data_IF_258604077372
#
_entry.id   IF_258604077372
#
_cell.length_a   1.000
_cell.length_b   1.000
_cell.length_c   1.000
_cell.angle_alpha   90.00
_cell.angle_beta   90.00
_cell.angle_gamma   90.00
#
_symmetry.space_group_name_H-M   'P 1'
#
loop_
_entity.id
_entity.type
_entity.pdbx_description
1 polymer ?
#
# COMPACT_ATOMS: atom_id res chain seq x y z
N UNK A 1 10.44 5.70 -9.48
CA UNK A 1 8.97 6.40 -8.75
C UNK A 1 8.93 7.75 -7.90
N UNK A 2 7.76 8.32 -8.04
CA UNK A 2 7.94 9.57 -7.25
C UNK A 2 7.14 9.47 -6.19
N UNK A 3 7.97 9.95 -4.76
CA UNK A 3 7.58 10.23 -3.65
C UNK A 3 5.62 10.99 -3.62
N UNK A 4 4.74 9.79 -2.95
CA UNK A 4 3.51 9.84 -3.13
C UNK A 4 3.07 11.62 -2.42
N UNK A 5 4.01 11.80 -0.97
CA UNK A 5 3.61 12.69 -0.12
C UNK A 5 4.54 14.16 -0.61
N UNK A 6 5.94 13.98 -0.89
CA UNK A 6 6.36 15.35 -1.32
C UNK A 6 6.94 15.46 -3.13
N UNK A 7 6.53 14.34 -4.05
CA UNK A 7 6.76 14.23 -5.45
C UNK A 7 8.39 14.04 -5.45
N UNK A 8 8.94 14.24 -4.14
CA UNK A 8 10.27 13.85 -4.75
C UNK A 8 10.74 12.37 -5.48
N UNK A 9 12.08 12.38 -5.19
CA UNK A 9 12.69 10.93 -6.08
C UNK A 9 12.52 9.68 -4.77
N UNK A 10 12.06 8.83 -5.14
CA UNK A 10 12.39 7.90 -4.17
C UNK A 10 13.43 6.46 -4.47
N UNK A 11 14.15 6.42 -3.36
CA UNK A 11 15.13 5.11 -3.99
C UNK A 11 14.89 3.81 -3.83
N UNK A 12 14.43 2.52 -3.93
CA UNK A 12 14.09 1.67 -4.11
C UNK A 12 15.48 0.59 -3.31
N UNK A 13 15.47 0.12 -2.23
CA UNK A 13 16.38 -1.02 -1.54
C UNK A 13 15.84 -2.63 -1.68
N UNK A 14 16.39 -3.22 -2.04
CA UNK A 14 15.96 -4.63 -2.31
C UNK A 14 17.03 -5.18 -1.11
N UNK A 15 15.87 -5.64 0.49
CA UNK A 15 17.23 -6.46 1.48
C UNK A 15 16.48 -7.35 0.72
N UNK A 16 18.38 -7.69 0.88
CA UNK A 16 18.59 -9.32 0.34
C UNK A 16 18.54 -10.48 1.77
N UNK A 17 18.00 -10.03 2.79
CA UNK A 17 17.61 -11.16 4.00
C UNK A 17 17.38 -11.95 3.47
N UNK A 18 17.82 -12.82 3.76
CA UNK A 18 16.74 -14.06 3.63
C UNK A 18 15.32 -15.05 3.99
N UNK A 19 14.76 -13.92 5.01
CA UNK A 19 13.66 -13.93 5.51
C UNK A 19 12.32 -13.33 4.57
N UNK A 20 12.60 -11.96 4.39
CA UNK A 20 11.72 -10.99 3.55
C UNK A 20 11.23 -11.08 2.78
N UNK A 21 12.02 -11.01 1.69
CA UNK A 21 12.12 -10.80 0.03
C UNK A 21 11.38 -9.30 0.07
N UNK A 22 11.50 -8.46 0.73
CA UNK A 22 10.14 -7.14 0.48
C UNK A 22 10.85 -6.40 -0.42
N UNK A 23 10.29 -5.68 -1.01
CA UNK A 23 10.53 -3.92 -1.10
C UNK A 23 10.13 -3.39 -0.85
N UNK A 24 10.99 -2.52 -0.73
CA UNK A 24 10.90 -1.08 0.06
C UNK A 24 11.44 0.02 -0.83
N UNK A 25 10.98 1.43 -0.40
CA UNK A 25 11.00 2.38 -1.23
C UNK A 25 10.90 3.65 -0.67
N UNK A 26 12.25 4.07 0.06
CA UNK A 26 12.47 5.76 0.90
C UNK A 26 12.32 6.91 -0.37
N UNK A 27 11.31 7.96 0.12
CA UNK A 27 11.88 8.93 -0.97
C UNK A 27 13.28 9.89 0.07
N UNK A 28 13.85 10.18 -0.78
CA UNK A 28 15.37 11.30 -0.45
C UNK A 28 15.22 12.29 0.06
N UNK A 29 13.90 13.13 -0.05
CA UNK A 29 13.51 14.12 0.21
C UNK A 29 12.68 14.23 1.71
N UNK A 30 11.97 13.86 2.17
CA UNK A 30 10.92 13.77 3.15
C UNK A 30 10.59 12.24 3.98
N UNK A 31 12.17 11.38 3.76
CA UNK A 31 12.44 10.28 4.22
C UNK A 31 10.82 9.04 4.51
N UNK A 32 9.60 9.39 3.52
CA UNK A 32 8.47 8.51 3.60
C UNK A 32 8.47 7.49 2.87
N UNK A 33 8.33 6.13 3.77
CA UNK A 33 9.02 4.36 3.26
C UNK A 33 7.49 4.10 2.61
N UNK A 34 7.89 3.17 2.01
CA UNK A 34 6.33 2.39 1.03
C UNK A 34 6.93 0.97 0.91
N UNK A 35 6.49 -0.04 1.67
CA UNK A 35 6.68 -1.18 1.80
C UNK A 35 5.91 -1.75 0.46
N UNK A 36 5.95 -2.51 -0.69
CA UNK A 36 4.83 -3.16 -1.41
C UNK A 36 3.94 -4.24 -0.45
N UNK A 37 4.32 -4.61 0.70
CA UNK A 37 3.37 -5.92 1.06
C UNK A 37 2.81 -4.77 2.19
N UNK A 38 2.72 -3.71 2.50
CA UNK A 38 1.88 -2.98 3.59
C UNK A 38 0.81 -2.31 1.87
N UNK A 39 1.68 -2.05 1.04
CA UNK A 39 0.27 -1.24 0.06
C UNK A 39 -0.40 -2.49 -0.33
N UNK A 40 -0.02 -3.19 -0.76
CA UNK A 40 -0.83 -4.54 -0.74
C UNK A 40 -1.73 -4.96 0.14
N UNK A 41 -1.79 -5.02 1.79
CA UNK A 41 -2.67 -5.64 3.00
C UNK A 41 -3.69 -3.86 2.66
N UNK A 42 -3.03 -3.04 2.33
CA UNK A 42 -3.77 -1.71 2.25
C UNK A 42 -5.04 -1.65 1.27
N UNK A 43 -4.66 -2.48 -0.18
CA UNK A 43 -5.59 -2.34 -1.06
C UNK A 43 -6.71 -3.80 -0.59
N UNK A 44 -6.32 -4.96 0.03
CA UNK A 44 -7.01 -6.13 0.32
C UNK A 44 -8.19 -5.51 1.31
N UNK A 45 -7.68 -4.78 2.13
CA UNK A 45 -8.83 -4.33 3.42
C UNK A 45 -9.39 -3.57 2.71
N UNK A 46 -9.10 -2.31 2.09
CA UNK A 46 -10.07 -1.36 1.21
C UNK A 46 -10.92 -2.46 0.16
N UNK A 47 -10.59 -3.37 -0.36
CA UNK A 47 -11.71 -3.86 -1.41
C UNK A 47 -12.55 -4.82 -0.22
N UNK A 48 -12.05 -5.45 0.59
CA UNK A 48 -12.96 -6.28 1.75
C UNK A 48 -13.72 -5.05 2.20
N UNK A 49 -13.48 -3.91 2.54
CA UNK A 49 -14.62 -2.83 3.45
C UNK A 49 -15.44 -2.55 2.16
N UNK A 50 -15.04 -2.54 0.92
CA UNK A 50 -15.77 -1.95 -0.59
C UNK A 50 -16.92 -3.26 -0.36
N UNK A 51 -16.49 -4.15 -0.33
CA UNK A 51 -16.82 -5.50 -1.01
C UNK A 51 -18.02 -5.49 0.14
N UNK A 52 -17.97 -5.69 1.45
CA UNK A 52 -18.85 -4.94 2.89
C UNK A 52 -20.07 -4.22 2.60
N UNK A 53 -19.60 -2.69 2.10
CA UNK A 53 -20.17 -1.82 1.87
C UNK A 53 -21.32 -2.14 0.62
N UNK A 54 -21.27 -3.44 -0.43
CA UNK A 54 -21.52 -3.10 -1.44
C UNK A 54 -22.94 -4.22 -1.09
N UNK A 55 -22.28 -4.75 -0.43
CA UNK A 55 -23.30 -6.36 -0.13
C UNK A 55 -24.47 -5.62 1.03
N UNK A 56 -23.86 -4.22 1.78
CA UNK A 56 -25.32 -3.75 2.80
C UNK A 56 -26.06 -2.97 2.08
N UNK A 57 -25.98 -2.10 0.77
CA UNK A 57 -26.46 -1.68 0.30
C UNK A 57 -27.71 -2.45 -0.89
N UNK A 58 -27.38 -3.69 -1.34
CA UNK A 58 -27.37 -4.47 -2.10
C UNK A 58 -28.81 -5.92 -1.23
N UNK A 59 -28.79 -5.52 0.40
CA UNK A 59 -29.53 -6.13 1.73
C UNK A 59 -30.57 -4.86 1.83
N UNK A 60 -30.80 -4.07 1.34
CA UNK A 60 -31.87 -2.94 1.71
C UNK A 60 -33.28 -3.56 1.06
N UNK A 61 -33.76 -4.21 1.76
CA UNK A 61 -35.12 -4.60 1.23
C UNK A 61 -36.17 -3.30 1.41
N UNK A 62 -36.68 -2.78 0.19
CA UNK A 62 -38.22 -2.37 -0.30
C UNK A 62 -38.57 -2.69 0.75
#
# INVERSE_FOLDING_TARGET
>A
MMCLKCQGFMMFERQYTLDSRRLYARCLNCGFWLDLADLLRFFHQVLEAGLKDLKFRVTIPS
#
